data_IF_034461167745
#
_entry.id   IF_034461167745
#
_cell.length_a   1.000
_cell.length_b   1.000
_cell.length_c   1.000
_cell.angle_alpha   90.00
_cell.angle_beta   90.00
_cell.angle_gamma   90.00
#
_symmetry.space_group_name_H-M   'P 1'
#
loop_
_entity.id
_entity.type
_entity.pdbx_description
1 polymer ?
#
# COMPACT_ATOMS: atom_id res chain seq x y z
N UNK A 1 -3.71 8.05 -18.81
CA UNK A 1 -3.90 7.60 -17.62
C UNK A 1 -5.76 7.74 -16.73
N UNK A 2 -5.92 6.41 -16.24
CA UNK A 2 -7.56 6.60 -16.46
C UNK A 2 -7.65 7.40 -15.32
N UNK A 3 -8.22 8.30 -15.33
CA UNK A 3 -8.39 9.63 -13.79
C UNK A 3 -10.21 9.19 -13.76
N UNK A 4 -10.80 8.68 -14.25
CA UNK A 4 -12.64 8.84 -14.30
C UNK A 4 -13.01 8.86 -13.05
N UNK A 5 -12.26 8.39 -11.84
CA UNK A 5 -12.48 8.94 -10.94
C UNK A 5 -12.75 9.81 -9.99
N UNK A 6 -11.36 10.99 -10.29
CA UNK A 6 -11.38 12.29 -9.58
C UNK A 6 -12.93 13.20 -9.80
N UNK A 7 -13.33 13.89 -8.30
CA UNK A 7 -14.32 14.46 -8.45
C UNK A 7 -15.10 13.37 -7.52
N UNK A 8 -15.52 12.17 -8.47
CA UNK A 8 -16.52 10.85 -7.70
C UNK A 8 -16.60 11.13 -6.23
N UNK A 9 -18.10 10.91 -5.87
CA UNK A 9 -17.92 10.51 -4.63
C UNK A 9 -17.61 8.19 -4.61
N UNK A 10 -17.11 7.83 -4.04
CA UNK A 10 -17.26 6.28 -3.51
C UNK A 10 -17.48 6.09 -2.07
N UNK A 11 -18.86 5.39 -2.14
CA UNK A 11 -19.50 5.63 -0.67
C UNK A 11 -18.97 6.78 0.10
N UNK A 12 -18.38 6.77 1.13
CA UNK A 12 -18.25 8.03 1.79
C UNK A 12 -16.90 8.57 1.60
N UNK A 13 -16.56 8.02 0.42
CA UNK A 13 -14.76 8.90 0.31
C UNK A 13 -15.05 10.15 -1.15
N UNK A 14 -14.61 11.17 -1.30
CA UNK A 14 -14.38 11.98 -2.75
C UNK A 14 -12.98 11.90 -3.14
N UNK A 15 -12.82 11.53 -4.17
CA UNK A 15 -11.68 10.96 -4.54
C UNK A 15 -11.24 12.94 -5.34
N UNK A 16 -9.72 13.14 -5.01
CA UNK A 16 -9.20 14.20 -4.96
C UNK A 16 -8.08 14.49 -5.96
N UNK A 17 -7.28 12.94 -5.72
CA UNK A 17 -6.50 13.12 -7.15
C UNK A 17 -6.05 11.58 -7.45
N UNK A 18 -4.90 11.17 -8.54
CA UNK A 18 -4.38 10.36 -8.68
C UNK A 18 -3.28 10.27 -8.01
N UNK A 19 -2.50 8.74 -7.21
CA UNK A 19 -1.23 8.73 -6.87
C UNK A 19 -0.52 7.85 -7.61
N UNK A 20 -0.93 7.08 -8.35
CA UNK A 20 -0.34 5.86 -9.05
C UNK A 20 -1.59 4.92 -9.95
N UNK A 21 -0.96 4.43 -10.86
CA UNK A 21 -1.34 3.90 -11.70
C UNK A 21 -0.68 2.29 -11.55
N UNK A 22 -0.86 1.27 -11.19
CA UNK A 22 0.19 0.30 -10.84
C UNK A 22 -0.18 -1.35 -11.42
N UNK A 23 0.18 -2.52 -11.45
CA UNK A 23 -0.08 -3.46 -12.47
C UNK A 23 -1.23 -3.90 -12.03
N UNK A 24 -1.87 -4.14 -10.18
CA UNK A 24 -2.93 -4.60 -9.87
C UNK A 24 -3.82 -3.37 -9.74
N UNK A 25 -3.74 -2.46 -9.73
CA UNK A 25 -4.32 -1.66 -9.59
C UNK A 25 -4.45 0.30 -9.63
N UNK A 26 -4.74 0.89 -9.01
CA UNK A 26 -4.75 2.68 -8.93
C UNK A 26 -5.39 3.38 -8.19
N UNK A 27 -4.42 3.48 -7.11
CA UNK A 27 -4.19 4.47 -6.37
C UNK A 27 -4.54 5.75 -6.26
N UNK A 28 -5.77 5.76 -5.23
CA UNK A 28 -6.08 8.05 -5.56
C UNK A 28 -5.78 8.28 -4.40
N UNK A 29 -5.79 9.23 -3.82
CA UNK A 29 -6.15 9.81 -2.81
C UNK A 29 -7.32 10.77 -2.62
N UNK A 30 -8.08 10.26 -1.36
CA UNK A 30 -9.57 10.68 -1.39
C UNK A 30 -9.51 11.23 -0.20
N UNK A 31 -10.53 12.25 0.44
CA UNK A 31 -11.00 12.29 2.02
C UNK A 31 -12.49 11.67 2.33
N UNK A 32 -12.07 11.24 3.39
CA UNK A 32 -13.14 10.51 4.00
C UNK A 32 -14.44 11.41 4.87
N UNK A 33 -15.29 11.66 4.20
CA UNK A 33 -16.75 12.32 4.45
C UNK A 33 -16.87 12.19 6.02
N UNK A 34 -16.86 10.93 6.15
CA UNK A 34 -17.39 10.69 7.53
C UNK A 34 -16.68 10.97 8.64
N UNK A 35 -15.71 10.65 8.77
CA UNK A 35 -14.34 11.19 9.98
C UNK A 35 -13.51 11.98 9.23
N UNK A 36 -13.35 12.66 8.37
CA UNK A 36 -12.67 14.22 7.80
C UNK A 36 -11.15 13.95 7.87
N UNK A 37 -10.81 12.91 6.96
CA UNK A 37 -9.13 12.81 6.78
C UNK A 37 -8.94 12.30 5.61
N UNK A 38 -7.89 12.39 5.08
CA UNK A 38 -6.95 11.93 3.77
C UNK A 38 -6.81 10.41 4.16
N UNK A 39 -7.06 9.95 2.83
CA UNK A 39 -6.49 8.82 2.63
C UNK A 39 -6.33 8.49 1.40
N UNK A 40 -5.74 6.77 1.32
CA UNK A 40 -5.59 6.70 -0.02
C UNK A 40 -6.53 5.43 -0.53
N UNK A 41 -7.05 5.48 -1.45
CA UNK A 41 -7.73 4.30 -2.02
C UNK A 41 -7.09 3.60 -2.90
N UNK A 42 -6.92 2.79 -3.25
CA UNK A 42 -6.87 1.66 -4.05
C UNK A 42 -8.14 1.05 -4.62
N UNK A 43 -7.95 1.00 -6.14
CA UNK A 43 -8.90 0.39 -6.87
C UNK A 43 -8.51 -0.75 -7.36
N UNK A 44 -8.61 -2.45 -7.69
CA UNK A 44 -7.75 -2.89 -8.15
C UNK A 44 -8.79 -3.17 -9.77
N UNK A 45 -7.72 -3.16 -10.45
CA UNK A 45 -8.16 -3.14 -12.25
C UNK A 45 -9.51 -4.78 -12.54
N UNK A 46 -10.16 -4.28 -13.26
CA UNK A 46 -11.34 -4.98 -14.15
C UNK A 46 -11.15 -6.69 -13.90
N UNK A 47 -9.89 -6.73 -14.38
CA UNK A 47 -9.04 -8.49 -15.10
C UNK A 47 -9.01 -9.01 -13.27
N UNK A 48 -8.97 -8.57 -12.48
CA UNK A 48 -8.95 -8.81 -11.10
C UNK A 48 -10.57 -9.48 -10.17
N UNK A 49 -11.06 -7.93 -10.73
CA UNK A 49 -12.44 -7.87 -9.72
C UNK A 49 -13.51 -8.95 -10.25
N UNK A 50 -13.35 -9.40 -11.54
CA UNK A 50 -14.77 -10.08 -11.70
C UNK A 50 -14.63 -11.95 -11.15
N UNK A 51 -13.21 -12.12 -10.70
CA UNK A 51 -13.23 -13.96 -10.45
C UNK A 51 -13.83 -13.34 -8.55
N UNK A 52 -15.18 -14.51 -8.47
CA UNK A 52 -15.69 -14.44 -7.30
C UNK A 52 -14.91 -15.09 -6.35
N UNK A 53 -14.02 -16.32 -6.47
CA UNK A 53 -12.53 -16.58 -5.77
C UNK A 53 -11.31 -15.43 -5.27
N UNK A 54 -11.37 -14.84 -5.90
CA UNK A 54 -10.25 -13.73 -5.91
C UNK A 54 -10.86 -12.79 -4.55
N UNK A 55 -12.57 -12.20 -5.25
CA UNK A 55 -12.84 -11.75 -4.28
C UNK A 55 -13.37 -12.03 -2.68
N UNK A 56 -13.13 -12.92 -2.59
CA UNK A 56 -13.90 -13.92 -1.12
C UNK A 56 -12.15 -14.58 -0.40
N UNK A 57 -10.82 -14.61 -1.31
CA UNK A 57 -9.68 -14.07 -0.87
C UNK A 57 -9.19 -13.06 -0.64
N UNK A 58 -9.24 -12.14 -1.16
CA UNK A 58 -9.15 -10.70 -1.08
C UNK A 58 -9.95 -9.91 0.22
N UNK A 59 -10.95 -10.09 0.35
CA UNK A 59 -11.59 -10.04 1.55
C UNK A 59 -11.14 -10.32 2.84
N UNK A 60 -10.77 -11.76 2.86
CA UNK A 60 -9.96 -12.45 3.70
C UNK A 60 -8.47 -11.75 4.22
N UNK A 61 -7.55 -11.56 3.16
CA UNK A 61 -6.65 -10.82 3.54
C UNK A 61 -6.65 -9.38 3.75
N UNK A 62 -7.67 -8.84 3.19
CA UNK A 62 -8.05 -7.54 3.64
C UNK A 62 -8.34 -7.64 4.91
N UNK A 63 -9.28 -8.14 5.80
CA UNK A 63 -9.39 -8.27 6.92
C UNK A 63 -8.23 -8.91 8.11
N UNK A 64 -7.49 -10.14 7.36
CA UNK A 64 -6.18 -10.50 8.47
C UNK A 64 -4.95 -9.25 8.29
N UNK A 65 -4.74 -8.38 7.32
CA UNK A 65 -4.12 -7.53 7.63
C UNK A 65 -4.83 -5.77 7.96
N UNK A 66 -6.00 -5.79 8.15
CA UNK A 66 -6.09 -4.59 8.89
C UNK A 66 -6.34 -4.74 10.54
N UNK A 67 -6.13 -6.41 10.91
CA UNK A 67 -5.68 -6.90 12.08
C UNK A 67 -4.60 -6.16 12.31
N UNK A 68 -3.08 -5.70 11.50
CA UNK A 68 -1.78 -5.19 11.38
C UNK A 68 -1.84 -3.67 12.51
N UNK A 69 -0.79 -3.90 13.63
CA UNK A 69 -0.72 -2.91 14.19
C UNK A 69 0.91 -2.28 14.60
N UNK A 70 1.45 -1.72 13.10
CA UNK A 70 2.62 -1.85 13.46
C UNK A 70 3.09 -0.39 12.73
N UNK A 71 3.86 0.74 13.27
CA UNK A 71 4.25 2.03 12.50
C UNK A 71 4.75 1.54 11.65
N UNK A 72 5.38 0.75 10.83
CA UNK A 72 5.90 0.62 8.98
C UNK A 72 4.89 -0.63 8.93
N UNK A 73 3.60 -0.68 9.03
CA UNK A 73 3.14 -1.27 8.20
C UNK A 73 2.09 -0.16 8.09
N UNK A 74 1.49 0.18 6.62
CA UNK A 74 0.20 0.77 6.53
C UNK A 74 -1.28 0.32 7.04
N UNK A 75 -2.06 0.96 7.84
CA UNK A 75 -2.94 1.19 8.81
C UNK A 75 -4.22 0.95 7.51
N UNK A 76 -4.79 -0.30 7.43
CA UNK A 76 -6.26 -0.78 6.27
C UNK A 76 -7.34 -0.22 7.13
N UNK A 77 -8.28 0.57 6.20
CA UNK A 77 -8.98 1.72 7.52
C UNK A 77 -10.76 0.83 6.72
N UNK A 78 -10.73 0.50 5.55
CA UNK A 78 -11.60 0.14 4.59
C UNK A 78 -11.88 -1.03 3.57
N UNK A 79 -12.61 -1.72 3.14
CA UNK A 79 -12.47 -2.81 2.16
C UNK A 79 -14.05 -3.05 1.55
N UNK A 80 -14.20 -2.79 0.33
CA UNK A 80 -15.46 -2.59 -0.28
C UNK A 80 -15.75 -2.90 -1.58
N UNK A 81 -16.59 -2.91 -2.17
CA UNK A 81 -17.32 -2.98 -3.50
C UNK A 81 -17.60 -1.70 -4.10
N UNK A 82 -17.69 -1.01 -4.82
CA UNK A 82 -18.62 0.06 -5.48
C UNK A 82 -18.90 -0.50 -7.33
N UNK A 83 -19.85 0.30 -7.29
CA UNK A 83 -19.97 0.62 -9.19
C UNK A 83 -18.39 0.05 -10.13
N UNK A 84 -17.47 1.46 -9.21
CA UNK A 84 -16.18 0.84 -9.70
C UNK A 84 -15.05 0.05 -9.60
N UNK A 85 -15.24 -0.58 -8.97
CA UNK A 85 -15.01 -2.06 -8.31
C UNK A 85 -14.57 -2.42 -7.12
N UNK A 86 -13.84 -3.91 -6.33
CA UNK A 86 -12.83 -3.67 -5.59
C UNK A 86 -11.99 -2.51 -4.89
N UNK A 87 -11.84 -2.32 -3.61
CA UNK A 87 -11.46 -1.10 -3.36
C UNK A 87 -10.43 -1.44 -1.98
N UNK A 88 -9.78 -0.93 -1.46
CA UNK A 88 -9.07 -0.65 -0.44
C UNK A 88 -8.99 0.82 -0.24
N UNK A 89 -9.15 1.40 1.08
CA UNK A 89 -9.04 2.53 1.65
C UNK A 89 -8.06 2.47 2.87
N UNK A 90 -6.71 2.60 2.89
CA UNK A 90 -5.54 2.95 3.51
C UNK A 90 -5.64 4.24 3.91
N UNK A 91 -4.19 4.50 5.05
CA UNK A 91 -3.38 5.73 5.75
C UNK A 91 -3.03 5.88 4.20
N UNK A 92 -3.18 7.37 4.29
CA UNK A 92 -2.06 7.92 3.26
C UNK A 92 -1.22 8.41 3.89
N UNK A 93 -0.23 8.27 2.94
CA UNK A 93 1.53 8.83 4.00
C UNK A 93 2.08 9.35 2.58
N UNK A 94 2.37 11.17 3.61
CA UNK A 94 2.38 11.88 2.65
C UNK A 94 3.87 12.47 1.73
N UNK A 95 5.11 10.97 2.23
CA UNK A 95 6.64 11.79 1.26
C UNK A 95 6.67 10.83 0.12
N UNK A 96 5.55 9.96 -0.69
CA UNK A 96 5.80 9.10 -1.74
C UNK A 96 6.83 7.94 -1.19
N UNK A 97 7.19 7.36 -2.54
CA UNK A 97 7.72 5.96 -2.53
C UNK A 97 9.36 5.98 -2.11
N UNK A 98 9.64 4.89 -1.44
CA UNK A 98 11.32 5.13 -1.65
C UNK A 98 11.63 4.62 -2.85
N UNK A 99 11.17 4.15 -3.80
CA UNK A 99 11.55 4.19 -5.47
C UNK A 99 11.86 5.48 -5.88
N UNK A 100 10.88 6.57 -5.58
CA UNK A 100 11.00 7.58 -6.32
C UNK A 100 11.67 8.45 -5.56
N UNK A 101 12.23 8.50 -4.12
CA UNK A 101 13.03 9.13 -3.39
C UNK A 101 14.53 8.92 -3.98
N UNK A 102 14.98 7.22 -4.21
CA UNK A 102 16.43 6.64 -4.79
C UNK A 102 16.50 7.35 -6.36
N UNK A 103 15.36 8.14 -6.75
CA UNK A 103 15.44 8.01 -8.14
C UNK A 103 15.84 9.90 -8.32
N UNK A 104 15.29 10.41 -7.16
CA UNK A 104 15.83 11.64 -6.93
C UNK A 104 17.09 11.92 -6.69
N UNK A 105 17.39 11.17 -6.07
CA UNK A 105 18.87 10.83 -5.63
C UNK A 105 19.83 10.47 -6.34
N UNK A 106 19.61 9.58 -7.69
CA UNK A 106 19.94 9.61 -8.59
C UNK A 106 20.53 10.28 -9.43
N UNK A 107 19.55 11.52 -9.91
CA UNK A 107 19.20 12.61 -11.03
C UNK A 107 20.49 13.24 -10.23
N UNK A 108 20.88 13.49 -9.00
CA UNK A 108 21.46 14.37 -8.65
C UNK A 108 23.23 13.83 -8.45
N UNK A 109 23.23 12.33 -8.68
CA UNK A 109 24.79 12.17 -8.39
C UNK A 109 24.55 11.41 -7.08
N UNK A 110 23.68 11.47 -6.26
CA UNK A 110 23.91 11.09 -4.67
C UNK A 110 23.64 9.69 -4.43
N UNK A 111 24.17 9.15 -3.56
CA UNK A 111 23.36 8.04 -3.06
C UNK A 111 22.23 8.30 -1.49
N UNK A 112 21.74 7.18 -1.20
CA UNK A 112 21.05 7.25 0.33
C UNK A 112 22.51 7.21 0.85
N UNK A 113 22.15 8.02 2.08
CA UNK A 113 23.06 7.57 3.24
C UNK A 113 23.29 6.46 3.96
N UNK A 114 24.56 5.82 4.28
CA UNK A 114 24.32 4.16 4.89
C UNK A 114 23.53 4.17 6.13
N UNK A 115 23.44 5.42 6.98
CA UNK A 115 22.80 5.25 8.15
C UNK A 115 21.09 5.34 8.05
N UNK A 116 21.00 5.99 7.06
CA UNK A 116 19.44 5.64 6.82
C UNK A 116 18.79 4.51 5.55
N UNK A 117 19.83 4.31 4.86
CA UNK A 117 20.05 2.99 4.47
C UNK A 117 19.61 1.63 5.38
N UNK A 118 20.38 2.20 6.71
CA UNK A 118 20.56 0.47 7.61
C UNK A 118 19.11 1.03 8.37
N UNK A 119 18.50 2.07 8.71
CA UNK A 119 17.26 2.44 9.40
C UNK A 119 16.26 2.10 8.51
N UNK A 120 16.16 2.09 7.24
CA UNK A 120 15.14 1.73 6.64
C UNK A 120 15.20 0.21 6.52
N UNK A 121 16.36 -1.07 6.53
CA UNK A 121 16.68 -2.17 6.95
C UNK A 121 15.94 -2.81 7.47
N UNK A 122 16.39 -2.22 9.16
CA UNK A 122 15.66 -2.13 10.39
C UNK A 122 14.37 -2.20 10.24
N UNK A 123 13.38 -1.20 9.75
CA UNK A 123 12.07 -0.41 10.24
C UNK A 123 11.16 -2.00 9.29
N UNK A 124 11.99 -1.72 7.96
CA UNK A 124 11.30 -3.38 6.90
C UNK A 124 11.24 -4.77 7.95
N UNK A 125 12.82 -4.82 8.29
CA UNK A 125 12.91 -6.38 9.02
C UNK A 125 11.94 -6.28 10.02
N UNK A 126 11.59 -5.69 10.66
CA UNK A 126 10.47 -5.45 12.12
C UNK A 126 9.48 -5.72 11.75
N UNK A 127 8.59 -4.47 11.17
CA UNK A 127 7.29 -5.28 10.17
C UNK A 127 7.68 -6.48 9.29
N UNK A 128 7.78 -6.88 9.10
CA UNK A 128 7.97 -8.27 8.44
C UNK A 128 8.18 -9.56 9.46
N UNK A 129 9.04 -9.09 10.32
CA UNK A 129 9.03 -10.21 11.33
C UNK A 129 7.16 -9.96 11.95
N UNK A 130 7.22 -8.79 12.59
CA UNK A 130 5.64 -8.81 13.00
C UNK A 130 4.40 -9.36 12.29
N UNK A 131 4.78 -9.31 11.02
CA UNK A 131 3.67 -9.91 9.83
C UNK A 131 3.81 -11.28 9.87
N UNK A 132 5.50 -11.73 9.80
CA UNK A 132 5.69 -12.93 9.76
C UNK A 132 5.20 -13.80 11.23
N UNK A 133 5.13 -13.34 11.96
CA UNK A 133 4.67 -13.98 13.51
C UNK A 133 2.58 -13.92 13.60
N UNK A 134 2.29 -13.59 12.62
CA UNK A 134 0.78 -13.90 12.58
C UNK A 134 0.39 -14.34 11.21
N UNK A 135 1.38 -15.21 10.36
CA UNK A 135 1.16 -16.36 9.56
C UNK A 135 1.17 -15.07 8.07
N UNK A 136 1.71 -14.00 8.01
CA UNK A 136 0.94 -13.00 6.73
C UNK A 136 2.56 -13.19 6.50
N UNK A 137 2.97 -13.59 4.95
CA UNK A 137 4.18 -13.21 4.13
C UNK A 137 3.53 -11.85 2.74
N UNK A 138 4.09 -10.86 2.70
CA UNK A 138 4.20 -9.87 1.82
C UNK A 138 4.65 -10.66 0.57
N UNK A 139 5.87 -11.21 0.19
CA UNK A 139 5.76 -11.44 -1.28
C UNK A 139 6.56 -10.11 -2.32
N UNK A 140 6.05 -9.00 -1.94
CA UNK A 140 6.42 -8.08 -2.81
C UNK A 140 7.39 -6.82 -2.73
N UNK A 141 8.39 -7.05 -1.53
CA UNK A 141 8.99 -6.03 -0.98
C UNK A 141 10.04 -5.62 -1.39
N UNK A 142 9.64 -4.72 -1.89
CA UNK A 142 10.56 -3.55 -2.96
C UNK A 142 10.33 -2.07 -2.91
N UNK A 143 11.07 -1.03 -2.95
CA UNK A 143 11.27 0.43 -2.80
C UNK A 143 10.03 0.93 -3.83
N UNK A 144 9.17 0.42 -4.54
CA UNK A 144 8.42 0.93 -4.77
C UNK A 144 6.59 0.54 -3.70
N UNK A 145 7.09 -0.51 -2.81
CA UNK A 145 5.83 -0.39 -1.65
C UNK A 145 6.22 0.34 -0.50
N UNK A 146 7.82 0.45 -0.38
CA UNK A 146 7.99 1.32 0.89
C UNK A 146 7.56 2.53 0.97
N UNK A 147 6.94 3.23 1.40
CA UNK A 147 6.41 5.00 1.44
C UNK A 147 7.27 5.37 2.81
N UNK A 148 7.81 6.72 2.49
CA UNK A 148 8.32 6.76 3.67
C UNK A 148 7.13 8.22 3.97
N UNK A 149 7.20 8.28 5.46
CA UNK A 149 6.05 8.76 5.81
C UNK A 149 7.11 9.80 7.06
N UNK A 150 7.13 11.50 6.56
CA UNK A 150 7.60 12.40 7.45
C UNK A 150 7.05 12.16 9.11
N UNK A 151 8.21 12.49 10.10
CA UNK A 151 8.28 12.48 11.38
C UNK A 151 7.77 13.65 11.97
N UNK A 152 6.59 14.33 12.79
CA UNK A 152 6.30 15.29 12.86
C UNK A 152 7.20 15.89 14.07
N UNK A 153 7.72 15.03 14.89
CA UNK A 153 8.88 15.36 15.38
C UNK A 153 10.19 15.82 15.28
N UNK A 154 10.96 16.58 15.59
CA UNK A 154 12.15 16.34 15.60
C UNK A 154 12.86 14.94 15.76
N UNK A 155 13.84 14.89 14.91
CA UNK A 155 14.79 13.58 14.51
C UNK A 155 15.79 13.63 15.88
N UNK A 156 15.06 12.89 16.94
CA UNK A 156 16.03 12.05 17.79
C UNK A 156 17.38 11.90 17.41
N UNK A 157 18.48 12.25 18.20
CA UNK A 157 19.88 11.76 18.17
C UNK A 157 20.26 9.91 17.33
N UNK A 158 20.41 10.03 15.99
CA UNK A 158 20.28 8.63 15.34
C UNK A 158 18.59 8.32 14.91
N UNK A 159 17.88 9.18 14.95
CA UNK A 159 16.08 8.82 13.89
C UNK A 159 16.42 9.70 12.55
N UNK A 160 16.25 8.84 11.68
CA UNK A 160 16.53 9.28 9.98
C UNK A 160 15.26 10.55 10.02
N UNK A 161 15.18 10.89 8.83
CA UNK A 161 14.50 12.14 8.66
C UNK A 161 13.06 11.61 8.25
N UNK A 162 12.74 10.31 7.88
CA UNK A 162 11.39 9.69 7.68
C UNK A 162 11.35 8.20 8.36
N UNK A 163 10.07 7.53 8.65
CA UNK A 163 9.57 6.26 8.82
C UNK A 163 9.25 5.49 7.85
N UNK A 164 9.90 4.78 7.64
CA UNK A 164 9.56 3.45 6.36
C UNK A 164 8.15 2.91 6.28
N UNK A 165 7.21 2.80 5.82
CA UNK A 165 6.28 2.19 6.20
C UNK A 165 5.70 1.30 4.80
N UNK A 166 5.74 -0.07 5.35
CA UNK A 166 5.09 -0.85 4.35
C UNK A 166 4.09 -0.43 3.77
N UNK A 167 3.17 -1.03 2.46
CA UNK A 167 2.25 -1.10 1.59
C UNK A 167 2.02 -2.14 0.97
N UNK A 168 0.73 -2.55 0.62
CA UNK A 168 0.56 -3.89 -0.47
C UNK A 168 0.50 -5.25 0.06
N UNK A 169 0.49 -5.30 1.59
CA UNK A 169 0.58 -7.02 2.05
C UNK A 169 -0.95 -7.50 1.74
N UNK A 170 -0.63 -8.63 1.52
CA UNK A 170 -1.38 -9.83 1.39
C UNK A 170 -2.33 -9.53 -0.34
N UNK A 171 -1.97 -8.98 -1.45
CA UNK A 171 -2.61 -8.79 -2.31
C UNK A 171 -1.96 -9.65 -3.48
N UNK A 172 -0.70 -10.17 -3.05
CA UNK A 172 -0.10 -11.05 -4.47
C UNK A 172 -0.48 -12.85 -4.02
N UNK A 173 -0.71 -13.07 -2.61
CA UNK A 173 -0.68 -14.51 -2.14
C UNK A 173 -2.34 -14.57 -3.08
N UNK A 174 -2.94 -13.82 -3.15
CA UNK A 174 -4.57 -13.81 -3.74
C UNK A 174 -4.25 -14.15 -5.29
N UNK A 175 -3.38 -13.48 -5.81
CA UNK A 175 -3.20 -13.64 -7.49
C UNK A 175 -2.00 -15.05 -7.54
N UNK A 176 -1.47 -15.22 -6.90
CA UNK A 176 -0.92 -16.40 -7.25
C UNK A 176 -1.73 -17.82 -7.08
N UNK A 177 -2.54 -17.36 -5.97
CA UNK A 177 -3.79 -18.77 -6.16
C UNK A 177 -4.39 -18.82 -6.92
N UNK A 178 -4.51 -17.92 -8.05
CA UNK A 178 -5.62 -17.68 -9.35
C UNK A 178 -4.66 -18.01 -10.39
N UNK A 179 -3.16 -17.70 -10.59
CA UNK A 179 -2.15 -18.03 -11.42
C UNK A 179 -1.92 -19.84 -11.72
N UNK A 180 -2.01 -20.11 -10.05
CA UNK A 180 -1.46 -21.66 -9.96
C UNK A 180 -3.27 -22.01 -10.20
N UNK A 181 -4.46 -21.72 -10.29
CA UNK A 181 -5.53 -22.42 -10.60
C UNK A 181 -6.05 -22.42 -12.06
N UNK A 182 -5.46 -21.53 -12.83
CA UNK A 182 -5.45 -21.27 -14.18
C UNK A 182 -4.39 -22.36 -15.09
N UNK A 183 -3.24 -22.63 -14.09
CA UNK A 183 -2.11 -23.28 -14.79
C UNK A 183 -2.09 -25.14 -14.47
N UNK A 184 -3.16 -25.05 -13.51
CA UNK A 184 -3.27 -26.38 -13.00
C UNK A 184 -4.79 -27.38 -13.79
N UNK A 185 -5.39 -27.06 -14.65
CA UNK A 185 -6.28 -27.51 -15.69
C UNK A 185 -5.47 -28.11 -16.81
N UNK A 186 -5.35 -29.81 -16.15
CA UNK A 186 -4.76 -30.75 -17.21
C UNK A 186 -5.73 -31.44 -17.45
#
# INVERSE_FOLDING_TARGET
MNTDLIGKQVGHYRVDALLGDGGMGTVYRAHDLNLGRTVAIKFMHAQFAHLPEFRARLTNEAQTVARLDHPSIVKIFDFGESSEGLYIAMEYVDGGSLRAHLGRLQKRGVFLPLQQSLQIGVQMADALDYAHQRGLIHRDVKPGNIILKKLDRPPEEGDGPFRAVLTDFGLVKVLEGERLTLTGTT
#
